data_IF_513563223884
#
_entry.id   IF_513563223884
#
_cell.length_a   1.000
_cell.length_b   1.000
_cell.length_c   1.000
_cell.angle_alpha   90.00
_cell.angle_beta   90.00
_cell.angle_gamma   90.00
#
_symmetry.space_group_name_H-M   'P 1'
#
loop_
_entity.id
_entity.type
_entity.pdbx_description
1 polymer ?
#
# COMPACT_ATOMS: atom_id res chain seq x y z
N UNK A 1 4.46 -52.67 20.78
CA UNK A 1 4.62 -52.27 22.12
C UNK A 1 6.07 -50.99 22.46
N UNK A 2 5.89 -50.19 22.41
CA UNK A 2 6.67 -49.09 23.14
C UNK A 2 6.21 -47.88 23.12
N UNK A 3 5.46 -46.97 23.99
CA UNK A 3 5.19 -45.89 24.53
C UNK A 3 5.95 -45.17 24.25
N UNK A 4 5.62 -43.62 23.45
CA UNK A 4 6.84 -42.85 23.30
C UNK A 4 6.29 -41.45 24.10
N UNK A 5 6.27 -41.37 25.33
CA UNK A 5 5.63 -40.25 26.19
C UNK A 5 6.14 -39.23 25.28
N UNK A 6 5.37 -38.03 25.10
CA UNK A 6 5.22 -36.84 24.45
C UNK A 6 5.53 -35.72 26.15
N UNK A 7 6.81 -35.11 26.19
CA UNK A 7 7.23 -34.18 27.00
C UNK A 7 6.83 -32.74 26.48
N UNK A 8 5.96 -31.97 27.18
CA UNK A 8 5.31 -30.70 27.33
C UNK A 8 6.14 -29.97 27.53
N UNK A 9 7.16 -29.48 27.49
CA UNK A 9 8.15 -28.30 27.82
C UNK A 9 7.20 -27.14 28.21
N UNK A 10 6.46 -26.59 28.83
CA UNK A 10 6.11 -25.12 28.72
C UNK A 10 7.39 -24.16 29.03
N UNK A 11 7.63 -23.57 27.87
CA UNK A 11 8.44 -22.53 28.29
C UNK A 11 7.70 -21.27 27.88
N UNK A 12 7.50 -20.51 30.04
CA UNK A 12 6.81 -19.26 30.27
C UNK A 12 8.03 -18.30 29.48
N UNK A 13 7.26 -17.87 28.18
CA UNK A 13 7.89 -16.60 27.81
C UNK A 13 7.54 -15.35 29.11
N UNK A 14 8.36 -14.49 29.63
CA UNK A 14 7.81 -13.79 30.17
C UNK A 14 8.01 -12.48 29.29
N UNK A 15 7.22 -12.08 29.45
CA UNK A 15 7.10 -10.53 28.06
C UNK A 15 7.60 -10.04 29.43
N UNK A 16 8.52 -9.11 29.19
CA UNK A 16 8.94 -7.84 29.68
C UNK A 16 7.96 -6.93 28.75
N UNK A 17 6.92 -6.34 29.63
CA UNK A 17 6.08 -5.32 29.29
C UNK A 17 6.43 -4.09 29.40
N UNK A 18 6.97 -3.51 28.60
CA UNK A 18 7.36 -2.13 28.75
C UNK A 18 5.74 -1.76 29.16
N UNK A 19 5.70 -0.87 30.26
CA UNK A 19 4.49 -0.07 30.28
C UNK A 19 4.50 0.93 29.83
N UNK A 20 4.27 1.13 28.62
CA UNK A 20 3.26 2.10 28.13
C UNK A 20 2.43 2.41 29.05
N UNK A 21 1.74 3.51 29.60
CA UNK A 21 0.68 3.78 30.29
C UNK A 21 -0.62 4.07 29.24
N UNK A 22 -1.08 3.37 28.28
CA UNK A 22 -1.98 3.35 27.61
C UNK A 22 -3.18 3.50 28.31
N UNK A 23 -4.31 4.37 28.68
CA UNK A 23 -5.26 4.22 29.05
C UNK A 23 -5.98 3.52 28.28
N UNK A 24 -6.83 2.09 29.23
CA UNK A 24 -7.62 1.56 28.71
C UNK A 24 -8.79 2.20 28.25
N UNK A 25 -9.75 1.71 26.70
CA UNK A 25 -10.88 2.02 26.77
C UNK A 25 -11.57 1.95 28.14
N UNK A 26 -12.77 2.59 28.23
CA UNK A 26 -13.99 2.51 28.93
C UNK A 26 -14.93 1.77 28.40
N UNK A 27 -14.59 2.02 26.84
CA UNK A 27 -16.12 0.69 25.90
C UNK A 27 -15.23 0.02 25.19
N UNK A 28 -15.75 -0.93 24.29
CA UNK A 28 -15.35 -1.76 23.48
C UNK A 28 -16.76 -1.64 22.63
N UNK A 29 -16.32 -1.95 21.45
CA UNK A 29 -17.34 -2.20 19.86
C UNK A 29 -17.29 -2.89 19.48
N UNK A 30 -18.76 -3.33 18.88
CA UNK A 30 -18.79 -4.58 17.66
C UNK A 30 -19.66 -3.97 16.93
N UNK A 31 -19.14 -4.23 15.89
CA UNK A 31 -20.03 -3.87 14.41
C UNK A 31 -20.42 -4.78 13.50
N UNK A 32 -21.81 -4.84 13.16
CA UNK A 32 -22.69 -5.65 12.58
C UNK A 32 -22.85 -5.09 11.34
N UNK A 33 -22.93 -6.04 9.54
CA UNK A 33 -23.64 -5.52 9.05
C UNK A 33 -24.86 -6.49 8.81
N UNK A 34 -26.16 -5.92 8.89
CA UNK A 34 -27.44 -6.49 9.30
C UNK A 34 -27.71 -6.58 8.07
N UNK A 35 -28.44 -5.66 7.11
CA UNK A 35 -28.70 -6.26 6.36
C UNK A 35 -28.60 -5.08 5.12
N UNK A 36 -28.26 -5.74 3.70
CA UNK A 36 -27.89 -4.69 2.46
C UNK A 36 -29.88 -4.40 1.68
N UNK A 37 -29.70 -3.46 1.09
CA UNK A 37 -31.47 -3.04 0.87
C UNK A 37 -32.59 -3.12 2.08
N UNK A 38 -32.11 -2.49 3.34
CA UNK A 38 -33.23 -2.56 4.51
C UNK A 38 -34.19 -1.36 4.16
N UNK A 39 -33.71 -0.37 3.11
CA UNK A 39 -34.70 0.94 2.73
C UNK A 39 -33.98 0.58 1.62
N UNK A 40 -34.47 1.56 0.77
CA UNK A 40 -34.33 1.60 -0.57
C UNK A 40 -33.07 2.74 -0.57
N UNK A 41 -31.69 2.52 -1.06
CA UNK A 41 -30.88 3.46 -1.27
C UNK A 41 -30.00 2.88 -0.02
N UNK A 42 -30.29 2.16 1.08
CA UNK A 42 -29.69 2.09 2.46
C UNK A 42 -29.86 0.62 2.62
N UNK A 43 -28.62 0.33 3.32
CA UNK A 43 -28.05 -0.61 4.30
C UNK A 43 -28.45 -0.86 5.46
N UNK A 44 -28.90 -1.65 5.89
CA UNK A 44 -28.52 -1.42 7.86
C UNK A 44 -27.04 -2.08 8.16
N UNK A 45 -26.81 -1.20 9.60
CA UNK A 45 -25.81 -1.56 10.45
C UNK A 45 -26.23 -1.54 11.79
N UNK A 46 -25.16 -2.20 12.83
CA UNK A 46 -25.40 -1.85 14.22
C UNK A 46 -24.13 -1.35 14.77
N UNK A 47 -23.91 -0.94 15.91
CA UNK A 47 -23.19 -0.78 16.95
C UNK A 47 -23.69 -1.23 18.29
N UNK A 48 -22.78 -2.30 18.96
CA UNK A 48 -22.84 -2.77 19.78
C UNK A 48 -21.78 -2.34 20.80
N UNK A 49 -22.02 -1.18 22.00
CA UNK A 49 -21.53 -0.63 22.52
C UNK A 49 -21.56 -1.46 24.29
N UNK A 50 -20.49 -1.66 24.68
CA UNK A 50 -20.29 -2.39 25.40
C UNK A 50 -19.10 -1.44 26.71
N UNK A 51 -19.64 -1.51 28.24
CA UNK A 51 -19.26 -0.75 28.63
C UNK A 51 -18.29 -1.52 29.83
N UNK A 52 -16.79 -1.47 29.70
CA UNK A 52 -15.54 -2.20 29.99
C UNK A 52 -14.85 -1.41 31.45
N UNK A 53 -15.52 -0.52 31.63
CA UNK A 53 -14.89 0.00 32.68
C UNK A 53 -15.79 -0.15 34.29
N UNK A 54 -15.24 0.18 35.15
CA UNK A 54 -16.22 -0.13 36.46
C UNK A 54 -16.45 0.51 37.04
N UNK A 55 -16.98 2.13 36.36
CA UNK A 55 -18.21 2.78 36.45
C UNK A 55 -19.37 3.16 35.58
N UNK A 56 -20.28 3.63 35.67
CA UNK A 56 -21.46 3.79 34.83
C UNK A 56 -20.94 4.50 33.74
N UNK A 57 -21.57 4.37 32.52
CA UNK A 57 -20.85 5.31 31.76
C UNK A 57 -22.55 6.09 31.40
N UNK A 58 -21.85 7.32 31.78
CA UNK A 58 -22.91 8.21 31.80
C UNK A 58 -22.68 9.34 30.51
N UNK A 59 -23.30 10.60 30.13
CA UNK A 59 -23.99 11.19 28.85
C UNK A 59 -22.79 11.97 28.32
N UNK A 60 -21.27 12.13 29.04
CA UNK A 60 -20.51 13.19 28.58
C UNK A 60 -19.25 11.86 27.85
N UNK A 61 -19.56 11.81 26.75
CA UNK A 61 -18.62 11.26 26.26
C UNK A 61 -18.90 11.29 24.49
N UNK A 62 -17.50 11.51 23.79
CA UNK A 62 -18.21 11.15 22.39
C UNK A 62 -17.16 10.10 22.01
N UNK A 63 -17.88 9.18 20.72
CA UNK A 63 -16.58 8.36 19.95
C UNK A 63 -16.32 8.54 18.75
N UNK A 64 -15.29 8.51 18.26
CA UNK A 64 -15.32 8.75 16.57
C UNK A 64 -14.79 7.66 15.81
N UNK A 65 -15.08 7.53 14.68
CA UNK A 65 -14.73 6.65 14.10
C UNK A 65 -14.46 7.16 12.14
N UNK A 66 -13.96 6.26 11.54
CA UNK A 66 -13.77 6.39 10.15
C UNK A 66 -14.36 5.61 9.36
N UNK A 67 -14.81 5.39 8.45
CA UNK A 67 -15.60 5.02 7.35
C UNK A 67 -15.87 4.83 6.11
N UNK A 68 -15.37 4.32 4.78
CA UNK A 68 -15.30 5.37 3.59
C UNK A 68 -17.15 5.20 2.94
N UNK A 69 -17.26 4.19 3.67
CA UNK A 69 -19.13 4.45 3.30
C UNK A 69 -20.00 4.38 4.35
N UNK A 70 -21.13 5.03 4.64
CA UNK A 70 -21.87 5.61 3.62
C UNK A 70 -21.36 7.30 3.83
N UNK A 71 -22.05 8.08 2.58
CA UNK A 71 -22.30 9.27 2.61
C UNK A 71 -23.64 10.15 3.28
N UNK A 72 -24.34 8.90 4.10
CA UNK A 72 -25.49 9.64 4.66
C UNK A 72 -25.43 8.33 6.07
N UNK A 73 -25.94 8.86 7.27
CA UNK A 73 -26.19 7.75 8.16
C UNK A 73 -27.84 8.57 8.78
N UNK A 74 -28.71 7.57 9.05
CA UNK A 74 -29.79 7.78 10.25
C UNK A 74 -29.93 6.83 11.34
N UNK A 75 -30.18 7.06 12.47
CA UNK A 75 -30.91 6.64 13.86
C UNK A 75 -32.09 7.36 13.46
N UNK A 76 -32.77 6.43 14.44
CA UNK A 76 -33.96 6.16 14.76
C UNK A 76 -34.35 7.64 15.61
N UNK A 77 -35.34 8.17 15.64
CA UNK A 77 -35.35 9.19 16.37
C UNK A 77 -35.58 9.53 17.68
N UNK A 78 -35.79 8.39 18.93
CA UNK A 78 -35.90 7.78 19.90
C UNK A 78 -34.47 7.12 20.00
N UNK A 79 -33.63 7.06 19.05
CA UNK A 79 -32.14 6.60 19.17
C UNK A 79 -31.61 7.40 20.90
N UNK A 80 -31.17 6.21 21.70
CA UNK A 80 -30.19 6.44 23.04
C UNK A 80 -28.78 7.45 22.35
N UNK A 81 -28.44 6.94 21.29
CA UNK A 81 -27.17 8.21 20.58
C UNK A 81 -27.60 8.55 18.89
N UNK A 82 -27.08 9.65 18.88
CA UNK A 82 -26.69 10.34 17.54
C UNK A 82 -25.85 10.22 16.77
N UNK A 83 -25.50 9.59 15.79
CA UNK A 83 -24.79 9.49 14.81
C UNK A 83 -24.50 10.37 13.77
N UNK A 84 -23.37 11.51 13.93
CA UNK A 84 -23.44 12.19 12.59
C UNK A 84 -21.85 12.06 11.92
N UNK A 85 -22.20 12.56 10.70
CA UNK A 85 -21.30 12.76 9.78
C UNK A 85 -20.52 14.30 9.53
N UNK A 86 -19.25 14.26 10.13
CA UNK A 86 -18.23 15.69 10.50
C UNK A 86 -17.82 15.76 9.24
N UNK A 87 -17.48 14.76 8.49
CA UNK A 87 -16.92 14.65 7.29
C UNK A 87 -17.16 13.27 6.24
N UNK A 88 -17.32 13.73 5.18
CA UNK A 88 -17.15 12.45 4.25
C UNK A 88 -16.22 11.38 4.89
N UNK A 89 -16.38 10.08 5.39
CA UNK A 89 -15.69 8.89 5.78
C UNK A 89 -15.22 8.72 7.14
N UNK A 90 -15.58 10.50 8.12
CA UNK A 90 -15.60 10.61 9.32
C UNK A 90 -16.78 11.02 10.30
N UNK A 91 -17.07 10.23 10.95
CA UNK A 91 -17.95 10.40 12.11
C UNK A 91 -18.03 10.46 13.81
N UNK A 92 -18.60 10.78 14.32
CA UNK A 92 -18.99 10.79 15.55
C UNK A 92 -20.28 10.28 16.06
N UNK A 93 -20.48 9.13 17.15
CA UNK A 93 -21.34 8.75 17.63
C UNK A 93 -21.33 9.47 19.23
N UNK A 94 -22.55 10.13 19.23
CA UNK A 94 -22.49 10.89 20.99
C UNK A 94 -24.24 10.14 21.67
N UNK A 95 -24.23 10.47 22.67
CA UNK A 95 -25.60 10.18 23.66
C UNK A 95 -26.76 11.47 23.08
N UNK A 96 -27.96 10.61 22.91
CA UNK A 96 -28.99 11.54 22.69
C UNK A 96 -29.87 12.32 24.32
N UNK A 97 -30.49 13.11 23.79
CA UNK A 97 -31.20 13.34 25.17
C UNK A 97 -32.32 11.83 25.90
N UNK A 98 -32.47 10.84 24.96
CA UNK A 98 -32.85 9.27 25.58
C UNK A 98 -31.63 8.75 26.48
N UNK A 99 -30.47 8.84 26.30
CA UNK A 99 -29.67 8.14 27.17
C UNK A 99 -29.88 8.15 27.97
N UNK A 100 -29.99 6.69 28.59
CA UNK A 100 -29.64 6.42 30.10
C UNK A 100 -28.69 5.45 30.48
N UNK A 101 -27.98 6.31 31.74
CA UNK A 101 -26.05 5.50 32.15
C UNK A 101 -26.29 3.88 31.74
N UNK A 102 -24.92 3.52 31.41
CA UNK A 102 -24.72 2.04 30.92
C UNK A 102 -23.88 1.15 32.21
N UNK A 103 -24.46 0.39 32.52
CA UNK A 103 -23.78 0.02 34.13
C UNK A 103 -22.56 -0.59 33.68
N UNK A 104 -21.52 -1.13 34.78
CA UNK A 104 -20.37 -1.82 34.09
C UNK A 104 -20.57 -3.18 33.86
N UNK A 105 -20.19 -3.44 32.48
CA UNK A 105 -20.15 -4.95 31.54
C UNK A 105 -21.30 -4.78 30.70
N UNK A 106 -22.38 -3.87 31.28
CA UNK A 106 -23.71 -4.06 30.56
C UNK A 106 -23.38 -3.12 29.10
N UNK A 107 -24.21 -3.83 27.92
CA UNK A 107 -24.37 -3.59 26.40
C UNK A 107 -25.40 -2.97 26.39
N UNK A 108 -25.75 -2.09 24.64
CA UNK A 108 -26.34 -1.37 24.22
C UNK A 108 -26.36 -1.78 22.74
N UNK A 109 -27.34 -2.27 21.77
CA UNK A 109 -27.17 -2.46 20.35
C UNK A 109 -27.66 -1.19 19.72
N UNK A 110 -27.06 -0.23 19.15
CA UNK A 110 -27.68 0.85 18.26
C UNK A 110 -27.52 0.63 16.84
N UNK A 111 -29.07 0.09 16.22
CA UNK A 111 -29.37 0.30 14.81
C UNK A 111 -29.03 1.44 14.38
N UNK A 112 -28.62 1.28 12.51
CA UNK A 112 -29.17 2.40 11.81
C UNK A 112 -28.74 2.07 10.54
N UNK A 113 -29.26 3.20 9.87
CA UNK A 113 -29.00 2.59 8.36
C UNK A 113 -27.78 3.59 7.56
N UNK A 114 -27.34 3.22 6.40
CA UNK A 114 -26.23 3.41 6.20
C UNK A 114 -26.59 3.80 4.12
N UNK A 115 -26.44 4.99 3.66
CA UNK A 115 -26.96 5.25 2.31
C UNK A 115 -25.66 4.61 1.41
N UNK A 116 -26.37 4.12 0.35
CA UNK A 116 -25.73 3.04 -0.83
C UNK A 116 -25.64 1.75 -0.17
N UNK A 117 -24.89 0.57 -1.03
CA UNK A 117 -25.09 -0.62 -1.05
C UNK A 117 -23.78 -1.02 -0.07
N UNK A 118 -23.67 -1.86 0.79
CA UNK A 118 -22.03 -2.77 0.93
C UNK A 118 -22.25 -3.43 0.31
N UNK A 119 -20.53 -3.36 -0.32
CA UNK A 119 -19.92 -4.07 -1.61
C UNK A 119 -19.29 -5.00 -1.28
N UNK A 120 -18.49 -4.40 0.11
CA UNK A 120 -16.74 -5.22 0.25
C UNK A 120 -16.57 -4.80 2.04
N UNK A 121 -15.82 -5.56 2.54
CA UNK A 121 -15.43 -5.19 3.99
C UNK A 121 -14.53 -4.43 3.63
N UNK A 122 -14.18 -3.45 3.08
CA UNK A 122 -13.56 -2.47 3.50
C UNK A 122 -14.10 -1.55 3.54
N UNK A 123 -15.46 -0.99 3.33
CA UNK A 123 -16.45 -0.26 4.07
C UNK A 123 -16.96 -0.78 5.14
N UNK A 124 -15.95 -1.52 6.35
CA UNK A 124 -16.78 -1.38 7.78
C UNK A 124 -15.84 -0.07 8.41
N UNK A 125 -15.70 0.15 9.93
CA UNK A 125 -16.04 1.06 10.73
C UNK A 125 -13.84 0.77 11.04
N UNK A 126 -13.22 1.67 10.92
CA UNK A 126 -12.35 1.71 11.39
C UNK A 126 -11.17 2.28 12.55
N UNK A 127 -11.07 2.16 13.15
CA UNK A 127 -9.47 2.81 13.94
C UNK A 127 -10.92 4.20 14.91
N UNK A 128 -11.82 3.01 15.71
CA UNK A 128 -12.49 3.80 17.02
C UNK A 128 -11.39 4.52 17.68
N UNK A 129 -11.91 5.79 18.40
CA UNK A 129 -11.77 6.27 19.64
C UNK A 129 -12.44 6.94 20.29
N UNK A 130 -12.30 7.16 21.92
CA UNK A 130 -13.34 7.54 22.58
C UNK A 130 -12.74 8.82 22.95
N UNK A 131 -13.22 10.10 23.28
CA UNK A 131 -12.70 11.29 23.61
C UNK A 131 -13.49 11.74 24.95
N UNK A 132 -12.46 11.58 25.83
CA UNK A 132 -13.66 12.06 27.15
C UNK A 132 -13.68 14.09 27.73
N UNK A 133 -14.45 14.03 27.98
CA UNK A 133 -14.56 15.31 28.62
C UNK A 133 -13.40 16.52 28.55
N UNK A 134 -12.13 16.23 29.25
CA UNK A 134 -11.14 16.42 29.05
C UNK A 134 -10.37 16.76 27.85
N UNK A 135 -10.76 16.13 26.32
CA UNK A 135 -10.19 15.88 25.72
C UNK A 135 -9.42 14.59 25.29
N UNK A 136 -8.80 13.66 26.23
CA UNK A 136 -7.81 12.70 25.86
C UNK A 136 -8.86 11.30 25.33
N UNK A 137 -8.39 11.55 24.23
CA UNK A 137 -8.65 9.96 23.26
C UNK A 137 -7.87 9.06 23.63
N UNK A 138 -8.65 7.91 23.66
CA UNK A 138 -8.38 6.67 23.71
C UNK A 138 -8.88 5.39 22.96
N UNK A 139 -7.64 5.13 22.12
CA UNK A 139 -8.74 3.55 21.46
C UNK A 139 -9.46 2.94 21.48
N UNK A 140 -10.17 2.85 21.16
CA UNK A 140 -11.78 2.04 21.37
C UNK A 140 -10.99 0.03 20.13
N UNK A 141 -11.15 -0.89 21.37
CA UNK A 141 -11.03 -2.02 20.62
C UNK A 141 -12.30 -2.54 19.67
N UNK A 142 -12.52 -2.60 18.52
CA UNK A 142 -13.63 -2.76 18.07
C UNK A 142 -13.39 -4.23 16.97
N UNK A 143 -14.40 -5.27 17.08
CA UNK A 143 -14.68 -6.34 16.59
C UNK A 143 -16.18 -5.95 15.24
N UNK A 144 -15.52 -7.20 14.27
CA UNK A 144 -16.59 -6.99 13.06
C UNK A 144 -17.08 -8.08 13.40
N UNK A 145 -18.62 -8.60 13.52
CA UNK A 145 -19.27 -9.58 13.12
C UNK A 145 -18.89 -10.17 12.07
N UNK A 146 -19.43 -11.80 11.92
CA UNK A 146 -19.16 -12.58 10.51
C UNK A 146 -20.09 -11.98 9.50
N UNK A 147 -19.65 -11.77 8.22
CA UNK A 147 -20.70 -12.22 6.80
C UNK A 147 -21.49 -13.28 6.86
N UNK A 148 -22.14 -13.84 7.49
CA UNK A 148 -22.43 -15.22 7.40
C UNK A 148 -24.15 -15.53 6.65
N UNK A 149 -24.62 -14.28 7.23
CA UNK A 149 -26.42 -14.13 6.31
C UNK A 149 -26.27 -13.90 5.29
N UNK A 150 -27.11 -14.21 4.43
CA UNK A 150 -27.65 -13.98 2.76
C UNK A 150 -27.96 -12.72 2.87
N UNK A 151 -29.03 -11.82 3.88
CA UNK A 151 -29.05 -10.74 3.46
C UNK A 151 -28.26 -9.70 4.09
N UNK A 152 -27.30 -9.87 3.92
CA UNK A 152 -25.81 -9.27 4.31
C UNK A 152 -25.39 -9.45 2.69
N UNK A 153 -26.06 -9.85 1.86
CA UNK A 153 -24.95 -9.77 0.18
C UNK A 153 -25.53 -9.76 -0.71
N UNK A 154 -27.35 -9.70 -0.28
CA UNK A 154 -28.58 -9.64 -1.33
C UNK A 154 -28.85 -8.24 -1.14
N UNK A 155 -28.84 -7.76 -2.62
CA UNK A 155 -29.60 -6.57 -3.09
C UNK A 155 -31.01 -6.80 -4.13
N UNK A 156 -32.05 -6.51 -3.43
CA UNK A 156 -33.11 -7.28 -4.30
C UNK A 156 -33.37 -8.11 -4.89
N UNK A 157 -32.77 -9.30 -4.17
CA UNK A 157 -32.92 -10.78 -4.64
C UNK A 157 -31.81 -11.17 -5.48
N UNK A 158 -30.49 -10.21 -5.44
CA UNK A 158 -29.57 -10.48 -5.66
C UNK A 158 -27.89 -10.71 -5.49
N UNK A 159 -27.53 -11.26 -5.23
CA UNK A 159 -26.06 -11.38 -4.88
C UNK A 159 -25.52 -10.07 -5.36
N UNK A 160 -24.90 -9.09 -4.36
CA UNK A 160 -24.17 -7.97 -4.70
C UNK A 160 -22.92 -8.15 -4.61
N UNK A 161 -22.24 -7.54 -5.75
CA UNK A 161 -21.15 -8.20 -7.02
C UNK A 161 -20.30 -7.89 -5.66
N UNK A 162 -19.07 -9.20 -6.01
CA UNK A 162 -18.09 -8.92 -4.96
C UNK A 162 -17.63 -8.86 -3.47
N UNK A 163 -17.38 -10.19 -3.15
CA UNK A 163 -17.34 -9.80 -1.89
C UNK A 163 -15.66 -11.42 -2.02
N UNK A 164 -14.37 -10.35 -2.43
CA UNK A 164 -12.84 -11.20 -2.17
C UNK A 164 -12.58 -11.11 -1.01
N UNK A 165 -13.38 -11.69 0.15
CA UNK A 165 -12.72 -11.84 1.71
C UNK A 165 -10.98 -12.62 0.84
N UNK A 166 -10.54 -12.28 1.38
CA UNK A 166 -8.58 -12.97 1.62
C UNK A 166 -8.36 -14.52 0.95
N UNK A 167 -9.52 -15.21 2.29
CA UNK A 167 -9.85 -16.67 2.65
C UNK A 167 -10.33 -17.20 1.28
N UNK A 168 -11.22 -16.54 0.41
CA UNK A 168 -12.20 -16.83 -0.98
C UNK A 168 -11.36 -17.13 -1.78
N UNK A 169 -10.55 -15.83 -1.89
CA UNK A 169 -9.90 -15.62 -3.06
C UNK A 169 -8.76 -16.55 -3.36
N UNK A 170 -7.97 -16.97 -1.89
CA UNK A 170 -6.92 -17.73 -1.63
C UNK A 170 -7.51 -19.04 -2.23
N UNK A 171 -8.67 -19.99 -1.13
CA UNK A 171 -8.85 -20.97 -1.69
C UNK A 171 -9.56 -21.22 -3.62
N UNK A 172 -10.26 -20.10 -4.13
CA UNK A 172 -10.33 -20.27 -5.05
C UNK A 172 -9.51 -19.83 -6.39
N UNK A 173 -8.32 -19.50 -6.06
CA UNK A 173 -6.98 -19.50 -6.42
C UNK A 173 -5.93 -21.26 -6.71
N UNK A 174 -6.14 -21.53 -5.25
CA UNK A 174 -5.69 -22.88 -4.99
C UNK A 174 -6.55 -24.28 -5.28
N UNK A 175 -7.57 -24.21 -5.92
CA UNK A 175 -8.55 -25.06 -6.93
C UNK A 175 -8.48 -24.82 -8.00
N UNK A 176 -7.33 -23.41 -8.30
CA UNK A 176 -7.02 -23.85 -10.10
C UNK A 176 -5.99 -24.43 -10.36
N UNK A 177 -6.58 -26.09 -11.53
CA UNK A 177 -5.81 -27.06 -11.50
C UNK A 177 -4.73 -26.56 -12.68
N UNK A 178 -3.35 -26.62 -12.43
CA UNK A 178 -2.51 -25.75 -13.29
C UNK A 178 -1.94 -27.39 -14.26
N UNK A 179 -2.46 -27.26 -15.70
CA UNK A 179 -2.37 -28.29 -16.33
C UNK A 179 -0.71 -28.17 -17.30
N UNK A 180 -0.39 -26.38 -17.38
CA UNK A 180 0.85 -25.95 -18.40
C UNK A 180 2.02 -26.68 -17.48
N UNK A 181 2.85 -27.55 -18.05
CA UNK A 181 4.34 -27.64 -17.74
C UNK A 181 4.91 -26.50 -17.58
N UNK A 182 5.13 -25.84 -16.47
CA UNK A 182 6.58 -24.75 -16.41
C UNK A 182 7.81 -25.32 -17.34
N UNK A 183 8.12 -24.23 -17.97
CA UNK A 183 9.45 -24.21 -18.22
C UNK A 183 10.48 -23.43 -17.64
N UNK A 184 12.04 -23.85 -17.50
CA UNK A 184 13.22 -23.04 -16.95
C UNK A 184 12.77 -21.70 -17.57
N UNK A 185 12.46 -21.09 -19.01
CA UNK A 185 12.38 -19.69 -18.91
C UNK A 185 11.17 -19.14 -19.16
N UNK A 186 9.99 -19.85 -18.50
CA UNK A 186 8.72 -19.33 -17.73
C UNK A 186 9.22 -18.31 -16.99
N UNK A 187 8.46 -16.74 -17.41
CA UNK A 187 8.47 -15.65 -16.17
C UNK A 187 7.29 -15.27 -16.49
N UNK A 188 7.58 -13.77 -15.80
CA UNK A 188 6.78 -12.70 -15.92
C UNK A 188 7.78 -11.51 -16.24
N UNK A 189 7.30 -10.58 -17.73
CA UNK A 189 6.55 -10.90 -18.30
C UNK A 189 7.08 -11.88 -19.09
N UNK A 190 6.30 -12.37 -19.96
CA UNK A 190 6.29 -13.43 -20.64
C UNK A 190 7.37 -13.31 -21.93
N UNK A 191 8.40 -14.02 -22.31
CA UNK A 191 9.24 -13.55 -23.66
C UNK A 191 8.61 -13.98 -24.65
N UNK A 192 9.40 -13.19 -25.61
CA UNK A 192 8.57 -12.89 -27.15
C UNK A 192 9.05 -14.34 -27.94
N UNK A 193 9.88 -14.26 -27.68
CA UNK A 193 10.55 -15.53 -28.78
C UNK A 193 11.83 -16.20 -27.96
N UNK A 194 11.47 -17.49 -27.77
CA UNK A 194 12.59 -18.60 -27.32
C UNK A 194 12.81 -19.59 -27.82
N UNK A 195 14.60 -20.07 -28.57
CA UNK A 195 14.60 -20.89 -29.21
C UNK A 195 15.70 -21.94 -28.23
N UNK A 196 15.23 -22.99 -28.16
CA UNK A 196 16.01 -23.88 -27.51
C UNK A 196 17.33 -23.94 -28.38
N UNK A 197 18.11 -24.30 -27.94
CA UNK A 197 19.71 -24.94 -28.10
C UNK A 197 20.55 -26.48 -28.19
N UNK A 198 20.79 -26.68 -29.26
CA UNK A 198 21.53 -28.30 -27.67
C UNK A 198 22.71 -27.92 -27.48
N UNK A 199 23.06 -28.71 -26.12
CA UNK A 199 24.04 -28.44 -25.04
C UNK A 199 23.35 -28.00 -23.47
N UNK A 200 24.35 -27.98 -22.84
CA UNK A 200 23.57 -26.79 -21.53
C UNK A 200 25.23 -26.56 -21.31
N UNK A 201 24.95 -24.86 -20.77
CA UNK A 201 25.51 -24.21 -19.88
C UNK A 201 25.97 -24.81 -18.71
N UNK A 202 27.45 -23.98 -18.27
CA UNK A 202 26.97 -24.68 -16.63
C UNK A 202 27.40 -23.05 -16.12
N UNK A 203 26.86 -22.12 -15.54
CA UNK A 203 27.42 -20.55 -14.96
C UNK A 203 27.32 -20.86 -13.95
N UNK A 204 29.12 -20.80 -13.62
CA UNK A 204 29.92 -20.96 -12.39
C UNK A 204 29.62 -19.83 -11.45
N UNK A 205 29.88 -20.05 -10.30
CA UNK A 205 29.87 -19.33 -9.02
C UNK A 205 30.81 -17.85 -9.17
N UNK A 206 31.87 -17.69 -10.43
CA UNK A 206 32.73 -16.83 -10.50
C UNK A 206 32.85 -16.93 -12.24
N UNK A 207 32.01 -15.47 -11.83
CA UNK A 207 31.97 -14.57 -12.84
C UNK A 207 32.56 -13.45 -13.42
N UNK A 208 32.96 -13.19 -15.08
CA UNK A 208 33.66 -12.00 -15.12
C UNK A 208 32.68 -11.45 -16.30
N UNK A 209 32.76 -9.89 -16.67
CA UNK A 209 31.84 -9.35 -17.43
C UNK A 209 33.18 -9.00 -18.08
N UNK A 210 32.16 -8.45 -19.66
CA UNK A 210 32.65 -7.66 -20.77
C UNK A 210 31.88 -6.65 -20.76
N UNK A 211 32.22 -5.57 -20.69
CA UNK A 211 31.08 -4.37 -21.28
C UNK A 211 31.73 -3.88 -22.44
N UNK A 212 30.98 -3.67 -23.27
CA UNK A 212 31.19 -2.02 -24.39
C UNK A 212 30.84 -0.59 -23.98
N UNK A 213 31.36 -0.29 -24.48
CA UNK A 213 30.89 1.39 -23.91
C UNK A 213 29.50 1.87 -23.73
N UNK A 214 29.02 2.71 -22.75
CA UNK A 214 27.84 2.67 -22.69
C UNK A 214 26.35 2.37 -22.13
N UNK A 215 27.08 0.94 -21.20
CA UNK A 215 26.58 0.13 -20.53
C UNK A 215 27.17 -0.50 -19.08
N UNK A 216 27.73 0.24 -18.52
CA UNK A 216 28.71 0.43 -17.79
C UNK A 216 27.75 1.18 -15.95
N UNK A 217 26.49 1.35 -16.49
CA UNK A 217 25.52 1.94 -15.22
C UNK A 217 24.63 0.23 -14.88
N UNK A 218 24.10 -0.24 -16.49
CA UNK A 218 23.49 -1.54 -16.06
C UNK A 218 24.28 -2.62 -15.79
N UNK A 219 25.39 -2.76 -16.21
CA UNK A 219 26.47 -3.75 -15.72
C UNK A 219 27.23 -3.60 -14.41
N UNK A 220 27.22 -2.12 -13.57
CA UNK A 220 27.02 -2.35 -12.09
C UNK A 220 25.36 -2.51 -11.22
N UNK A 221 24.44 -2.42 -11.60
CA UNK A 221 23.27 -3.19 -11.14
C UNK A 221 23.35 -4.60 -11.65
N UNK A 222 23.65 -4.60 -12.45
CA UNK A 222 23.76 -6.35 -12.95
C UNK A 222 24.68 -7.25 -11.56
N UNK A 223 25.88 -6.54 -11.29
CA UNK A 223 26.80 -7.27 -10.53
C UNK A 223 26.43 -7.02 -8.87
N UNK A 224 25.71 -5.84 -9.07
CA UNK A 224 24.93 -6.08 -7.53
C UNK A 224 23.95 -7.11 -7.34
N UNK A 225 23.31 -7.21 -8.24
CA UNK A 225 22.27 -8.07 -8.17
C UNK A 225 22.88 -9.79 -7.99
N UNK A 226 23.80 -10.04 -8.91
CA UNK A 226 24.64 -11.47 -8.81
C UNK A 226 25.26 -11.25 -7.61
N UNK A 227 25.97 -10.22 -6.86
CA UNK A 227 26.49 -10.53 -5.47
C UNK A 227 25.56 -10.79 -4.86
N UNK A 228 24.22 -10.49 -4.45
CA UNK A 228 23.17 -10.44 -3.96
C UNK A 228 22.43 -11.89 -3.79
N UNK A 229 22.78 -12.43 -5.20
CA UNK A 229 22.51 -13.79 -5.60
C UNK A 229 23.28 -14.96 -4.63
N UNK A 230 24.67 -14.53 -4.73
CA UNK A 230 25.63 -15.47 -4.41
C UNK A 230 26.97 -15.54 -4.72
N UNK A 231 26.53 -14.97 -6.56
CA UNK A 231 27.94 -15.33 -7.55
C UNK A 231 29.37 -13.70 -7.07
N UNK A 232 30.34 -14.49 -7.01
CA UNK A 232 31.54 -13.74 -7.14
C UNK A 232 31.71 -13.23 -8.77
N UNK A 233 31.97 -11.83 -8.93
CA UNK A 233 32.12 -10.98 -9.67
C UNK A 233 33.88 -10.70 -9.80
N UNK A 234 34.37 -11.39 -10.59
CA UNK A 234 35.95 -11.70 -11.01
C UNK A 234 36.80 -10.96 -12.02
N UNK A 235 38.20 -10.00 -12.81
CA UNK A 235 38.09 -10.57 -13.42
C UNK A 235 38.08 -11.86 -14.45
N UNK A 236 38.55 -13.12 -14.05
CA UNK A 236 38.84 -14.09 -14.30
C UNK A 236 37.72 -15.68 -14.15
N UNK A 237 36.65 -14.62 -14.18
CA UNK A 237 35.65 -15.76 -13.87
C UNK A 237 35.54 -16.48 -15.23
N UNK A 238 35.05 -18.25 -14.80
CA UNK A 238 34.80 -19.33 -15.85
C UNK A 238 33.77 -18.97 -16.50
N UNK A 239 32.79 -18.27 -16.01
CA UNK A 239 31.66 -18.00 -17.17
C UNK A 239 31.76 -16.51 -17.15
N UNK A 240 31.47 -15.46 -18.77
CA UNK A 240 31.88 -14.62 -19.04
C UNK A 240 30.16 -14.04 -19.51
N UNK A 241 29.54 -12.84 -18.56
CA UNK A 241 28.49 -12.20 -19.23
C UNK A 241 29.08 -11.51 -20.33
N UNK A 242 28.86 -11.36 -20.94
CA UNK A 242 28.88 -9.79 -22.04
C UNK A 242 27.75 -8.90 -22.53
N UNK A 243 27.83 -7.84 -22.52
CA UNK A 243 27.13 -6.47 -22.64
C UNK A 243 27.33 -5.85 -23.93
N UNK A 244 27.06 -5.93 -24.83
CA UNK A 244 27.27 -5.41 -26.32
C UNK A 244 26.25 -4.67 -26.79
N UNK A 245 26.48 -4.13 -27.69
CA UNK A 245 25.99 -3.42 -28.97
C UNK A 245 25.34 -4.40 -29.89
N UNK A 246 23.92 -4.50 -30.16
CA UNK A 246 23.80 -5.36 -31.29
C UNK A 246 24.51 -5.46 -33.07
N UNK A 247 24.55 -6.25 -33.73
CA UNK A 247 25.44 -6.61 -34.80
C UNK A 247 25.39 -5.42 -35.39
N UNK A 248 25.67 -4.65 -36.34
CA UNK A 248 25.48 -3.64 -37.14
C UNK A 248 24.32 -4.10 -38.50
N UNK A 249 24.48 -5.24 -38.43
CA UNK A 249 22.96 -5.65 -39.29
C UNK A 249 21.97 -6.05 -38.69
N UNK A 250 21.51 -5.57 -37.53
CA UNK A 250 20.52 -6.58 -36.69
C UNK A 250 19.92 -4.68 -36.83
N UNK A 251 18.42 -4.99 -36.63
CA UNK A 251 17.63 -3.87 -36.76
C UNK A 251 16.52 -4.27 -35.86
N UNK A 252 16.91 -3.16 -34.91
CA UNK A 252 15.99 -3.29 -33.16
C UNK A 252 14.57 -2.68 -33.80
N UNK A 253 13.85 -3.51 -33.10
CA UNK A 253 11.94 -3.72 -33.10
C UNK A 253 11.58 -1.80 -32.24
N UNK A 254 12.40 -1.61 -31.33
CA UNK A 254 12.13 -0.55 -30.58
C UNK A 254 13.41 -0.31 -29.73
N UNK A 255 13.18 0.96 -28.85
CA UNK A 255 14.63 1.10 -28.01
C UNK A 255 14.74 0.00 -26.98
N UNK A 256 13.80 -0.26 -26.49
CA UNK A 256 13.88 -1.60 -25.66
C UNK A 256 13.97 -2.93 -25.71
N UNK A 257 14.36 -3.60 -27.01
CA UNK A 257 14.67 -4.66 -27.70
C UNK A 257 15.99 -5.32 -27.61
N UNK A 258 16.09 -6.51 -27.24
CA UNK A 258 17.33 -6.78 -26.42
C UNK A 258 17.13 -8.34 -27.15
N UNK A 259 18.57 -9.27 -27.34
CA UNK A 259 18.72 -10.47 -27.18
C UNK A 259 19.98 -11.27 -26.18
N UNK A 260 19.55 -11.80 -25.49
CA UNK A 260 20.16 -12.78 -24.83
C UNK A 260 20.71 -14.14 -25.19
N UNK A 261 21.89 -14.62 -25.23
CA UNK A 261 22.32 -15.70 -25.75
C UNK A 261 23.17 -15.97 -24.83
N UNK A 262 22.46 -18.07 -24.22
CA UNK A 262 23.44 -18.39 -23.44
C UNK A 262 23.99 -19.86 -24.18
N UNK A 263 25.37 -20.00 -23.74
CA UNK A 263 25.97 -20.98 -24.81
C UNK A 263 27.36 -21.18 -24.18
N UNK A 264 27.81 -22.27 -24.37
CA UNK A 264 29.25 -22.72 -24.07
C UNK A 264 29.37 -21.83 -22.69
N UNK A 265 29.22 -22.22 -21.75
CA UNK A 265 29.33 -21.02 -20.29
C UNK A 265 29.52 -19.73 -20.45
N UNK A 266 28.68 -18.89 -21.52
CA UNK A 266 28.72 -17.15 -21.93
C UNK A 266 27.45 -17.29 -22.07
N UNK A 267 27.53 -15.90 -21.96
CA UNK A 267 26.03 -15.34 -21.74
C UNK A 267 26.30 -13.88 -22.55
N UNK A 268 25.74 -13.85 -23.54
CA UNK A 268 25.64 -12.28 -24.22
C UNK A 268 24.39 -11.65 -24.22
N UNK A 269 24.21 -10.77 -23.81
CA UNK A 269 23.11 -9.57 -23.93
C UNK A 269 23.50 -8.81 -24.72
N UNK A 270 22.74 -8.50 -25.51
CA UNK A 270 23.03 -7.38 -26.67
C UNK A 270 21.81 -6.76 -26.81
N UNK A 271 21.87 -5.55 -27.23
CA UNK A 271 20.69 -4.10 -27.77
C UNK A 271 21.61 -3.08 -28.25
N UNK A 272 20.37 -1.95 -28.59
CA UNK A 272 20.80 -0.51 -29.19
C UNK A 272 20.50 0.39 -28.07
N UNK A 273 20.25 0.05 -27.13
CA UNK A 273 20.44 1.22 -26.00
C UNK A 273 20.85 0.61 -24.62
N UNK A 274 20.96 1.13 -23.41
CA UNK A 274 20.70 1.30 -22.19
C UNK A 274 19.77 0.49 -21.69
N UNK A 275 18.37 1.33 -22.05
CA UNK A 275 17.67 0.32 -21.39
C UNK A 275 17.13 -0.68 -22.39
N UNK A 276 17.59 -1.08 -23.21
CA UNK A 276 17.20 -2.81 -23.88
C UNK A 276 18.71 -3.83 -23.10
N UNK A 277 19.79 -3.22 -22.50
CA UNK A 277 20.61 -3.85 -21.81
C UNK A 277 20.21 -4.12 -20.32
N UNK A 278 19.47 -3.35 -20.09
CA UNK A 278 18.78 -3.32 -18.32
C UNK A 278 17.58 -4.43 -18.59
N UNK A 279 16.57 -4.18 -19.32
CA UNK A 279 15.37 -5.32 -19.46
C UNK A 279 15.73 -6.66 -20.11
N UNK A 280 17.35 -6.66 -20.74
CA UNK A 280 17.92 -8.21 -20.83
C UNK A 280 18.76 -8.76 -19.51
N UNK A 281 19.65 -7.71 -18.67
CA UNK A 281 19.74 -8.04 -17.52
C UNK A 281 18.76 -8.70 -16.44
N UNK A 282 17.48 -8.07 -16.63
CA UNK A 282 16.51 -8.45 -15.59
C UNK A 282 16.15 -9.85 -15.84
N UNK A 283 16.01 -10.05 -17.11
CA UNK A 283 15.55 -11.50 -17.82
C UNK A 283 16.41 -12.30 -17.05
N UNK A 284 17.83 -12.30 -17.62
CA UNK A 284 19.01 -12.77 -16.81
C UNK A 284 19.09 -13.40 -15.40
N UNK A 285 18.59 -12.25 -14.37
CA UNK A 285 18.71 -12.43 -13.00
C UNK A 285 17.09 -13.25 -12.88
N UNK A 286 16.41 -13.18 -13.64
CA UNK A 286 15.12 -14.18 -13.26
C UNK A 286 15.25 -15.57 -13.36
N UNK A 287 15.93 -15.84 -14.34
CA UNK A 287 16.46 -16.70 -14.98
C UNK A 287 17.65 -17.47 -13.70
N UNK A 288 18.71 -16.79 -13.15
CA UNK A 288 19.65 -17.27 -12.24
C UNK A 288 18.78 -17.55 -11.04
N UNK A 289 17.64 -16.32 -10.40
CA UNK A 289 17.16 -16.87 -9.23
C UNK A 289 16.46 -17.67 -9.02
N UNK A 290 16.29 -18.87 -10.15
CA UNK A 290 15.08 -20.06 -10.08
C UNK A 290 15.95 -20.90 -10.25
N UNK A 291 17.47 -21.09 -9.90
CA UNK A 291 18.90 -21.96 -10.28
C UNK A 291 19.42 -22.29 -8.88
N UNK A 292 20.26 -22.93 -8.96
CA UNK A 292 21.65 -23.08 -7.38
C UNK A 292 22.54 -22.73 -7.94
N UNK A 293 23.72 -22.99 -7.36
CA UNK A 293 24.81 -22.48 -7.73
C UNK A 293 25.51 -23.33 -7.68
N UNK A 294 26.21 -24.08 -8.40
CA UNK A 294 26.13 -23.46 -9.83
C UNK A 294 24.92 -24.09 -10.82
N UNK A 295 24.58 -22.71 -11.46
CA UNK A 295 23.51 -22.71 -11.98
C UNK A 295 23.95 -23.67 -13.53
N UNK A 296 22.62 -24.74 -13.96
CA UNK A 296 22.84 -25.59 -14.76
C UNK A 296 21.66 -24.91 -16.09
N UNK A 297 21.67 -24.75 -16.90
CA UNK A 297 21.00 -24.09 -17.94
C UNK A 297 20.94 -24.84 -19.28
N UNK A 298 19.68 -24.94 -20.30
CA UNK A 298 19.77 -25.59 -21.50
C UNK A 298 20.23 -24.36 -22.46
N UNK A 299 21.10 -24.66 -23.17
CA UNK A 299 21.38 -23.43 -23.83
C UNK A 299 20.33 -22.78 -24.78
N UNK A 300 20.18 -21.38 -24.55
CA UNK A 300 19.05 -20.70 -25.36
C UNK A 300 19.38 -19.56 -26.07
N UNK A 301 18.36 -19.16 -27.18
CA UNK A 301 18.34 -17.92 -27.88
C UNK A 301 17.10 -17.36 -27.35
N UNK A 302 16.84 -16.01 -26.42
CA UNK A 302 15.97 -14.62 -26.04
C UNK A 302 15.97 -13.94 -27.43
N UNK A 303 15.00 -13.81 -27.94
CA UNK A 303 14.52 -12.07 -28.53
C UNK A 303 12.85 -11.98 -28.06
N UNK A 304 13.36 -10.56 -27.29
CA UNK A 304 12.76 -10.07 -26.48
C UNK A 304 12.28 -8.74 -26.78
N UNK A 305 11.42 -8.03 -26.17
CA UNK A 305 11.34 -6.36 -26.93
C UNK A 305 9.08 -6.78 -26.19
N UNK A 306 9.13 -5.27 -25.72
CA UNK A 306 7.60 -4.82 -25.13
C UNK A 306 6.86 -4.53 -26.58
N UNK A 307 4.97 -5.12 -26.40
CA UNK A 307 4.20 -4.46 -27.24
C UNK A 307 3.95 -3.19 -26.92
N UNK A 308 3.89 -3.25 -25.74
CA UNK A 308 3.64 -1.68 -25.40
C UNK A 308 4.55 -1.00 -24.82
N UNK A 309 5.05 0.39 -25.28
CA UNK A 309 6.00 1.51 -24.92
C UNK A 309 5.11 2.20 -23.29
N UNK A 310 4.61 1.79 -23.23
CA UNK A 310 4.03 2.49 -21.50
C UNK A 310 3.50 1.17 -20.64
N UNK A 311 4.17 1.19 -19.98
CA UNK A 311 3.58 0.30 -18.72
C UNK A 311 3.98 0.56 -17.22
N UNK A 312 2.91 1.81 -16.76
CA UNK A 312 2.50 1.99 -16.08
C UNK A 312 2.12 1.65 -14.81
N UNK A 313 2.65 2.04 -13.56
CA UNK A 313 1.90 1.45 -12.53
C UNK A 313 1.79 2.55 -11.19
N UNK A 314 0.64 3.35 -11.39
CA UNK A 314 -0.02 4.28 -10.05
C UNK A 314 0.06 3.57 -8.91
N UNK A 315 0.80 4.25 -8.34
CA UNK A 315 0.57 4.56 -6.81
C UNK A 315 0.24 5.77 -5.35
N UNK A 316 -1.02 5.28 -5.32
CA UNK A 316 -1.59 6.43 -4.14
C UNK A 316 -0.88 6.22 -2.72
N UNK A 317 -0.37 7.80 -2.20
CA UNK A 317 0.92 7.88 -1.73
C UNK A 317 -0.47 9.06 -0.46
N UNK A 318 -1.47 9.74 -0.81
CA UNK A 318 -1.94 10.35 -0.43
C UNK A 318 -2.91 9.50 0.84
N UNK A 319 -3.63 9.16 0.40
CA UNK A 319 -4.57 8.38 1.52
C UNK A 319 -3.47 7.27 2.28
N UNK A 320 -2.26 6.49 2.03
CA UNK A 320 -1.61 6.07 2.72
C UNK A 320 -0.52 6.43 2.52
N UNK A 321 0.60 6.69 3.07
CA UNK A 321 2.14 6.84 2.71
C UNK A 321 2.57 5.74 2.94
N UNK A 322 3.36 5.76 1.99
CA UNK A 322 4.59 4.95 1.71
C UNK A 322 6.23 5.39 2.29
N UNK A 323 6.56 4.69 3.35
CA UNK A 323 8.25 4.92 3.47
C UNK A 323 8.75 5.10 2.27
N UNK A 324 9.79 5.81 2.25
CA UNK A 324 11.07 5.80 1.17
C UNK A 324 11.75 4.52 0.86
N UNK A 325 11.86 3.74 2.13
CA UNK A 325 12.57 2.24 1.85
C UNK A 325 11.96 1.09 1.44
N UNK A 326 10.66 1.43 1.32
CA UNK A 326 9.26 0.37 0.92
C UNK A 326 8.98 1.07 -0.51
N UNK A 327 9.41 1.71 -1.29
CA UNK A 327 9.36 2.75 -2.57
C UNK A 327 10.28 2.31 -3.35
N UNK A 328 11.53 1.89 -2.31
CA UNK A 328 12.23 2.07 -3.27
C UNK A 328 12.40 0.61 -3.46
N UNK A 329 11.95 -0.57 -2.54
CA UNK A 329 11.94 -1.66 -2.96
C UNK A 329 10.58 -2.44 -3.72
N UNK A 330 9.36 -0.92 -4.09
CA UNK A 330 8.58 -1.71 -4.70
C UNK A 330 9.40 -1.26 -6.38
N UNK A 331 9.74 -0.09 -6.28
CA UNK A 331 10.90 0.10 -8.10
C UNK A 331 11.85 -0.94 -8.15
N UNK A 332 12.37 -1.41 -7.59
CA UNK A 332 12.82 -2.28 -7.95
C UNK A 332 12.32 -3.84 -8.34
N UNK A 333 11.11 -3.71 -7.45
CA UNK A 333 10.51 -4.94 -8.23
C UNK A 333 9.85 -4.30 -9.46
N UNK A 334 8.88 -2.86 -9.41
CA UNK A 334 8.69 -2.74 -11.08
C UNK A 334 9.55 -3.14 -12.40
N UNK A 335 11.02 -2.63 -11.82
CA UNK A 335 11.90 -2.72 -13.14
C UNK A 335 11.77 -3.95 -13.26
N UNK A 336 12.33 -5.30 -12.48
CA UNK A 336 12.12 -6.38 -12.41
C UNK A 336 10.80 -7.38 -13.26
N UNK A 337 10.19 -6.48 -12.98
CA UNK A 337 8.80 -6.91 -14.14
C UNK A 337 8.41 -5.93 -15.46
N UNK A 338 9.64 -5.30 -15.62
CA UNK A 338 9.97 -4.33 -16.79
C UNK A 338 8.97 -2.95 -17.12
N UNK A 339 8.46 -2.55 -15.70
CA UNK A 339 7.40 -1.76 -15.62
C UNK A 339 8.56 -0.80 -15.94
N UNK A 340 7.95 0.58 -16.85
CA UNK A 340 8.74 1.85 -17.31
C UNK A 340 8.42 3.12 -16.94
N UNK A 341 7.21 2.94 -16.36
CA UNK A 341 6.81 4.27 -15.35
C UNK A 341 6.22 4.16 -14.06
N UNK A 342 6.20 4.54 -13.09
CA UNK A 342 5.05 5.02 -12.06
C UNK A 342 4.60 6.60 -12.09
N UNK A 343 3.31 6.36 -12.12
CA UNK A 343 2.36 7.16 -11.62
C UNK A 343 2.73 7.27 -10.28
N UNK A 344 2.76 8.31 -9.66
CA UNK A 344 2.74 8.66 -8.22
C UNK A 344 2.11 10.05 -8.19
N UNK A 345 0.91 9.52 -7.22
CA UNK A 345 -0.17 10.26 -6.60
C UNK A 345 0.28 10.75 -5.51
N UNK A 346 0.48 12.11 -5.37
CA UNK A 346 1.18 12.69 -4.08
C UNK A 346 0.24 13.61 -3.48
N UNK A 347 -0.99 14.29 -4.06
CA UNK A 347 -2.10 14.61 -3.06
C UNK A 347 -3.42 14.53 -3.60
N UNK A 348 -3.73 14.48 -2.19
CA UNK A 348 -5.59 14.15 -2.33
C UNK A 348 -6.34 15.36 -0.89
N UNK A 349 -7.30 15.05 -0.99
CA UNK A 349 -8.65 15.16 0.22
C UNK A 349 -7.72 14.85 1.57
N UNK A 350 -6.99 13.81 1.71
CA UNK A 350 -6.46 13.32 2.78
C UNK A 350 -4.83 13.52 3.40
N UNK A 351 -4.18 14.23 2.16
CA UNK A 351 -3.15 14.05 2.57
C UNK A 351 -2.44 14.76 1.36
N UNK A 352 -1.34 16.00 1.60
CA UNK A 352 -0.20 16.28 0.94
C UNK A 352 1.54 15.69 0.84
N UNK A 353 1.67 14.98 0.31
CA UNK A 353 3.03 14.32 0.64
C UNK A 353 4.20 14.36 0.28
N UNK A 354 4.70 15.84 -0.32
CA UNK A 354 5.93 16.21 -1.03
C UNK A 354 6.37 17.42 -0.61
N UNK A 355 7.22 17.91 -0.20
CA UNK A 355 7.90 19.07 0.36
C UNK A 355 8.33 19.57 -0.31
N UNK A 356 7.68 21.07 -0.43
CA UNK A 356 7.70 22.41 -1.55
C UNK A 356 8.29 23.57 -1.03
N UNK A 357 9.68 23.91 -0.79
CA UNK A 357 10.52 24.73 -0.16
C UNK A 357 9.92 26.28 -0.44
N UNK A 358 8.84 26.88 0.88
CA UNK A 358 8.52 27.93 1.16
C UNK A 358 7.12 27.56 0.76
N UNK A 359 6.08 26.73 0.99
CA UNK A 359 5.21 26.22 1.13
C UNK A 359 5.36 25.02 2.36
N UNK A 360 5.96 25.95 3.58
CA UNK A 360 6.04 24.55 4.76
C UNK A 360 4.64 24.00 5.27
N UNK A 361 3.36 24.86 4.69
CA UNK A 361 2.43 24.28 5.71
C UNK A 361 1.65 23.35 5.07
N UNK A 362 2.40 22.91 3.38
CA UNK A 362 2.10 21.85 2.68
C UNK A 362 1.88 20.36 3.48
N UNK A 363 3.23 20.51 4.09
CA UNK A 363 3.41 19.17 5.15
C UNK A 363 3.84 19.25 6.20
N UNK A 364 3.48 20.37 7.30
CA UNK A 364 3.07 21.02 8.31
C UNK A 364 1.67 20.45 9.24
N UNK A 365 0.74 20.86 8.03
CA UNK A 365 -0.81 20.67 8.08
C UNK A 365 -1.00 19.35 7.00
N UNK A 366 -0.91 19.72 5.94
CA UNK A 366 -1.51 18.46 5.00
C UNK A 366 -1.10 17.12 4.94
N UNK A 367 0.39 16.70 5.31
CA UNK A 367 0.66 15.61 5.71
C UNK A 367 0.85 15.15 6.87
N UNK A 368 -0.51 15.21 7.55
CA UNK A 368 -1.06 15.14 9.04
C UNK A 368 -2.24 14.84 9.30
N UNK A 369 -2.92 13.63 10.17
CA UNK A 369 -4.03 13.01 10.17
C UNK A 369 -4.49 13.25 11.43
N UNK A 370 -5.12 13.54 11.71
CA UNK A 370 -5.35 13.14 13.25
C UNK A 370 -6.98 14.13 14.07
N UNK A 371 -7.54 13.63 15.32
CA UNK A 371 -8.40 14.36 16.10
C UNK A 371 -8.43 15.67 15.90
N UNK A 372 -8.80 16.74 15.33
CA UNK A 372 -9.20 17.88 15.44
C UNK A 372 -10.30 18.30 14.97
N UNK A 373 -10.90 19.49 15.53
CA UNK A 373 -11.94 20.02 15.54
C UNK A 373 -12.35 21.39 14.17
N UNK A 374 -11.36 21.62 13.81
CA UNK A 374 -11.18 22.86 12.49
C UNK A 374 -10.52 22.48 11.74
N UNK A 375 -9.62 21.45 11.81
CA UNK A 375 -8.33 21.49 10.90
C UNK A 375 -7.10 22.65 10.30
N UNK A 376 -7.26 22.95 11.79
CA UNK A 376 -6.36 24.22 11.35
C UNK A 376 -4.83 23.63 11.94
N UNK A 377 -4.48 22.79 12.52
CA UNK A 377 -2.84 22.09 12.72
C UNK A 377 -2.67 20.98 12.36
N UNK A 378 -4.14 20.00 11.48
CA UNK A 378 -4.23 18.63 10.70
C UNK A 378 -5.47 18.19 10.06
N UNK A 379 -5.16 17.72 9.27
CA UNK A 379 -6.47 17.54 8.55
C UNK A 379 -7.77 16.06 9.58
N UNK A 380 -8.35 15.79 9.52
CA UNK A 380 -9.24 15.11 9.58
C UNK A 380 -8.86 13.19 9.95
N UNK A 381 -9.13 12.72 10.69
CA UNK A 381 -8.62 11.44 10.44
C UNK A 381 -9.44 10.46 9.67
N UNK A 382 -9.87 10.67 8.59
CA UNK A 382 -10.71 10.13 7.42
C UNK A 382 -9.48 8.95 6.76
N UNK A 383 -9.59 8.09 6.43
CA UNK A 383 -9.68 6.95 6.11
C UNK A 383 -8.53 5.87 6.56
N UNK A 384 -7.63 4.86 6.19
CA UNK A 384 -7.02 4.21 7.18
C UNK A 384 -5.60 4.97 8.16
N UNK A 385 -5.30 4.12 8.97
CA UNK A 385 -4.17 5.14 9.78
C UNK A 385 -4.47 6.16 11.31
N UNK A 386 -5.23 6.11 11.17
CA UNK A 386 -5.76 6.92 12.79
C UNK A 386 -5.63 8.23 12.81
N UNK A 387 -6.15 7.98 14.64
CA UNK A 387 -6.60 9.66 15.30
C UNK A 387 -5.46 10.34 15.48
N UNK A 388 -3.95 8.85 16.12
CA UNK A 388 -2.95 9.59 16.88
C UNK A 388 -2.18 10.12 15.81
N UNK A 389 -1.81 11.56 15.77
CA UNK A 389 -1.01 12.05 14.92
C UNK A 389 0.58 12.22 15.52
N UNK A 390 0.39 11.10 16.23
CA UNK A 390 2.13 11.31 16.66
C UNK A 390 1.96 9.41 17.01
N UNK A 391 2.13 8.82 16.12
CA UNK A 391 1.70 7.26 15.77
C UNK A 391 2.87 6.74 14.48
N UNK A 392 4.02 7.61 14.98
CA UNK A 392 4.84 7.22 13.53
C UNK A 392 4.98 5.85 12.72
N UNK A 393 3.99 4.33 13.34
CA UNK A 393 3.46 3.23 12.67
C UNK A 393 2.42 3.50 11.57
N UNK A 394 1.88 4.37 12.05
CA UNK A 394 0.34 4.70 10.63
C UNK A 394 0.49 4.94 10.02
N UNK A 395 0.24 5.13 8.52
CA UNK A 395 0.15 5.63 7.56
C UNK A 395 -0.37 6.52 6.98
N UNK A 396 -1.09 7.25 8.06
CA UNK A 396 -2.09 8.27 7.96
C UNK A 396 -0.35 9.69 7.86
N UNK A 397 0.43 9.63 8.14
CA UNK A 397 1.26 10.93 8.42
C UNK A 397 2.57 10.62 7.82
N UNK A 398 2.91 11.40 6.74
CA UNK A 398 4.41 11.01 6.91
C UNK A 398 4.10 12.10 5.69
N UNK A 399 5.35 12.26 4.56
CA UNK A 399 5.81 12.85 3.18
C UNK A 399 7.55 12.93 3.14
N UNK A 400 7.93 12.92 1.82
CA UNK A 400 8.80 12.84 1.32
C UNK A 400 9.45 14.56 1.35
N UNK A 401 10.66 14.33 1.84
CA UNK A 401 11.49 15.93 1.90
C UNK A 401 11.95 15.85 0.28
N UNK A 402 12.61 16.80 -0.28
CA UNK A 402 12.79 17.13 -1.43
C UNK A 402 14.27 16.46 -1.58
N UNK A 403 15.11 16.35 -0.40
CA UNK A 403 16.15 15.20 -1.02
C UNK A 403 15.65 13.91 -1.19
N UNK A 404 14.80 13.11 0.06
CA UNK A 404 14.25 12.09 -0.15
C UNK A 404 13.61 11.51 -1.79
N UNK A 405 12.74 12.88 -2.22
CA UNK A 405 12.20 12.63 -3.94
C UNK A 405 13.67 12.65 -4.55
N UNK A 406 14.39 13.94 -4.81
CA UNK A 406 15.40 14.01 -5.54
C UNK A 406 16.62 11.81 -5.51
N UNK A 407 16.48 11.08 -4.46
CA UNK A 407 17.12 9.80 -4.44
C UNK A 407 15.88 9.13 -5.02
N UNK A 408 14.59 9.18 -4.41
CA UNK A 408 13.60 8.05 -5.58
C UNK A 408 13.65 8.58 -6.88
N UNK A 409 13.97 9.85 -7.75
CA UNK A 409 14.24 10.22 -9.12
C UNK A 409 15.34 9.50 -9.35
N UNK A 410 16.54 9.35 -9.18
CA UNK A 410 17.56 9.17 -9.88
C UNK A 410 17.86 7.31 -9.22
N UNK A 411 17.00 6.93 -8.36
CA UNK A 411 16.71 5.44 -8.27
C UNK A 411 15.67 4.60 -9.15
N UNK A 412 14.80 5.54 -9.10
CA UNK A 412 13.84 4.95 -10.77
C UNK A 412 14.85 4.96 -12.03
N UNK A 413 15.54 6.45 -12.43
CA UNK A 413 16.40 6.33 -13.94
C UNK A 413 17.08 5.84 -13.88
N UNK A 414 17.93 5.15 -12.92
CA UNK A 414 18.75 4.05 -13.06
C UNK A 414 18.27 2.85 -13.77
N UNK A 415 16.83 2.54 -13.07
CA UNK A 415 16.19 1.18 -13.94
C UNK A 415 15.31 1.80 -14.49
N UNK A 416 15.70 2.82 -15.68
CA UNK A 416 15.08 3.18 -17.16
C UNK A 416 13.30 3.30 -16.15
N UNK A 417 13.27 4.08 -15.29
CA UNK A 417 11.41 3.94 -14.88
C UNK A 417 11.25 5.29 -14.70
N UNK A 418 10.84 5.84 -15.46
CA UNK A 418 10.28 7.51 -15.35
C UNK A 418 8.82 7.51 -14.38
N UNK A 419 9.41 8.87 -13.52
CA UNK A 419 8.38 9.04 -12.38
C UNK A 419 7.47 10.16 -12.79
N UNK A 420 6.03 9.83 -13.06
CA UNK A 420 5.41 11.00 -13.33
C UNK A 420 4.68 10.96 -11.77
N UNK A 421 4.75 12.36 -11.60
CA UNK A 421 3.89 12.98 -10.51
C UNK A 421 2.37 13.90 -10.57
N UNK A 422 1.50 13.05 -9.56
CA UNK A 422 0.16 13.77 -10.07
C UNK A 422 -0.07 14.63 -8.84
N UNK A 423 -0.23 15.56 -9.01
CA UNK A 423 -0.73 16.65 -7.96
C UNK A 423 -2.35 16.86 -8.68
N UNK A 424 -3.07 17.23 -7.35
CA UNK A 424 -4.81 17.51 -7.77
C UNK A 424 -5.19 18.90 -7.64
N UNK A 425 -5.78 19.14 -8.56
CA UNK A 425 -6.41 20.41 -8.29
C UNK A 425 -7.89 20.24 -9.65
N UNK A 426 -8.99 21.23 -9.30
CA UNK A 426 -9.20 21.65 -8.14
C UNK A 426 -9.83 20.70 -7.35
N UNK A 427 -10.46 19.27 -8.09
CA UNK A 427 -10.83 18.69 -7.13
C UNK A 427 -9.49 18.02 -6.46
N UNK A 428 -10.12 17.09 -5.48
CA UNK A 428 -9.39 15.94 -4.69
C UNK A 428 -8.30 17.13 -3.81
N UNK A 429 -8.31 18.62 -3.53
CA UNK A 429 -7.34 19.06 -3.48
C UNK A 429 -7.47 19.78 -1.67
N UNK A 430 -8.39 18.95 -1.37
CA UNK A 430 -8.96 19.54 0.43
C UNK A 430 -7.23 19.69 1.42
N UNK A 431 -6.18 19.05 1.18
CA UNK A 431 -4.96 18.93 2.00
C UNK A 431 -4.09 20.17 1.54
N UNK A 432 -4.52 20.38 0.31
CA UNK A 432 -3.99 21.88 0.06
C UNK A 432 -4.44 22.80 0.70
N UNK A 433 -5.91 23.04 0.32
CA UNK A 433 -6.60 24.12 0.67
C UNK A 433 -6.39 24.31 2.28
N UNK A 434 -6.77 23.27 3.05
CA UNK A 434 -6.30 23.46 4.47
C UNK A 434 -4.72 23.95 5.14
N UNK A 435 -3.73 23.48 4.48
CA UNK A 435 -2.20 24.27 4.45
C UNK A 435 -2.30 25.47 3.94
N UNK A 436 -3.03 25.57 3.24
CA UNK A 436 -2.48 27.56 2.29
C UNK A 436 -3.55 28.56 3.15
N UNK A 437 -5.57 27.82 3.92
CA UNK A 437 -6.11 28.28 5.12
C UNK A 437 -5.21 28.70 6.12
N UNK A 438 -4.33 27.65 6.87
CA UNK A 438 -3.28 27.55 7.49
C UNK A 438 -2.46 29.45 7.70
N UNK A 439 -1.98 29.05 6.50
CA UNK A 439 -0.63 29.92 5.77
C UNK A 439 -1.24 31.39 5.85
N UNK A 440 -2.44 31.57 5.04
CA UNK A 440 -3.26 33.02 5.03
C UNK A 440 -3.38 33.10 6.95
N UNK A 441 -4.07 32.13 7.89
CA UNK A 441 -3.83 32.42 9.30
C UNK A 441 -2.46 32.78 9.84
N UNK A 442 -1.80 32.45 9.57
CA UNK A 442 -0.52 33.10 10.03
C UNK A 442 0.47 34.21 9.38
N UNK A 443 -0.06 34.60 8.07
CA UNK A 443 0.98 35.47 7.54
C UNK A 443 -0.09 36.69 7.73
N UNK A 444 -1.18 36.69 7.79
CA UNK A 444 -2.35 37.99 8.18
C UNK A 444 -1.76 38.98 9.22
N UNK A 445 -1.30 38.04 10.46
CA UNK A 445 -0.93 38.98 10.96
C UNK A 445 0.35 39.50 11.04
N UNK A 446 1.06 39.13 9.99
CA UNK A 446 2.53 39.59 10.14
C UNK A 446 2.60 40.69 8.58
N UNK A 447 1.71 40.32 7.80
CA UNK A 447 1.84 40.87 6.33
C UNK A 447 0.50 40.48 5.70
N UNK A 448 -0.60 41.20 5.84
CA UNK A 448 -1.75 41.13 5.39
C UNK A 448 -1.40 41.37 3.69
N UNK A 449 -1.18 41.71 3.01
CA UNK A 449 -1.02 42.11 1.67
C UNK A 449 -0.46 40.65 0.93
N UNK A 450 0.70 40.33 1.48
CA UNK A 450 1.16 38.59 1.03
C UNK A 450 0.16 37.28 1.81
N UNK A 451 -0.54 37.76 2.58
CA UNK A 451 -1.48 36.53 3.27
C UNK A 451 -2.70 36.62 2.30
N UNK A 452 -2.75 37.65 1.24
CA UNK A 452 -4.30 37.72 0.39
C UNK A 452 -3.60 36.87 -0.62
N UNK A 453 -2.32 36.68 -0.97
CA UNK A 453 -2.31 35.59 -2.16
C UNK A 453 -2.62 33.79 -1.75
N UNK A 454 -3.15 33.94 -0.50
CA UNK A 454 -3.24 32.49 -0.29
C UNK A 454 -4.60 32.42 0.33
N UNK A 455 -5.68 33.20 0.19
CA UNK A 455 -6.96 33.34 0.26
C UNK A 455 -7.91 32.91 -0.61
N UNK A 456 -8.48 31.74 -0.47
CA UNK A 456 -9.05 30.56 -1.31
C UNK A 456 -10.57 31.23 -1.30
#
# INVERSE_FOLDING_TARGET
MKHLKHLLIASTVTALCACNNTKESPVSLQWEMVKNGAAPGFYESSFTITNTSTKPLESDWEIYYTQLSPRQVKVNEDSPVIIEMINAGYYKIAPSESWTPLAPGDSIKISYLNQGIFTQTLFTPKSPFFVTNNGTQISIPLSIAPFDRKEQWTVQGRIAPSYPDGEKVYADNQALETTYKIQTYDMLPSLKEVTPREGTSIISKDISLSVEDGFADEAKLLIQNLKEMGYNVTDKGQTVIALCHFPQNMQAKNDEHYRLDVKDNYITISGGTPHAIFNGTQTLVSLLKKQTIPAKFENIAINDYPDLLYRGMMLDIARNFTKKADLLKLINQLAAYKINVLHFHFSDDEAWRLEIPGLEELTAIGSRRGFTEDESQRLYPVYYGGWNPNDTTATANGYYTREDFIEVLQYAAKRHITVIPEIESPGHARAAIKAMEARFNRLKGEDMEKAREYLL
#
